data_IF_888231923373
#
_entry.id   IF_888231923373
#
_cell.length_a   1.000
_cell.length_b   1.000
_cell.length_c   1.000
_cell.angle_alpha   90.00
_cell.angle_beta   90.00
_cell.angle_gamma   90.00
#
_symmetry.space_group_name_H-M   'P 1'
#
loop_
_entity.id
_entity.type
_entity.pdbx_description
1 polymer ?
#
# COMPACT_ATOMS: atom_id res chain seq x y z
N UNK A 1 -16.09 10.52 -3.45
CA UNK A 1 -15.61 10.45 -4.52
C UNK A 1 -14.85 9.04 -4.13
N UNK A 2 -15.15 7.87 -5.42
CA UNK A 2 -14.39 6.31 -4.44
C UNK A 2 -12.90 6.71 -4.24
N UNK A 3 -12.36 7.36 -4.78
CA UNK A 3 -10.98 7.45 -4.06
C UNK A 3 -10.69 8.66 -2.67
N UNK A 4 -11.90 10.15 -2.64
CA UNK A 4 -11.64 10.61 -1.46
C UNK A 4 -12.43 10.03 -0.48
N UNK A 5 -13.29 8.58 -0.55
CA UNK A 5 -13.55 7.75 0.75
C UNK A 5 -12.74 6.81 1.09
N UNK A 6 -11.67 6.55 -0.01
CA UNK A 6 -10.61 5.25 0.85
C UNK A 6 -9.45 5.87 1.06
N UNK A 7 -8.96 7.14 0.49
CA UNK A 7 -8.13 8.00 1.39
C UNK A 7 -8.22 8.34 2.49
N UNK A 8 -9.69 9.07 2.61
CA UNK A 8 -9.96 9.26 3.71
C UNK A 8 -9.85 8.11 5.12
N UNK A 9 -10.38 7.04 4.74
CA UNK A 9 -10.31 5.92 5.78
C UNK A 9 -8.66 5.95 6.19
N UNK A 10 -7.90 6.09 5.20
CA UNK A 10 -6.72 5.69 5.58
C UNK A 10 -5.64 6.85 5.83
N UNK A 11 -6.56 8.10 5.96
CA UNK A 11 -5.51 9.50 6.68
C UNK A 11 -4.72 9.33 5.68
N UNK A 12 -4.48 9.09 4.40
CA UNK A 12 -3.85 9.68 3.59
C UNK A 12 -4.13 11.27 2.85
N UNK A 13 -3.42 12.11 3.00
CA UNK A 13 -3.58 13.30 2.34
C UNK A 13 -2.99 13.25 0.89
N UNK A 14 -3.97 12.53 0.02
CA UNK A 14 -3.54 12.18 -1.80
C UNK A 14 -4.38 13.74 -2.31
N UNK A 15 -3.79 14.53 -3.11
CA UNK A 15 -3.98 15.14 -4.13
C UNK A 15 -4.63 14.39 -5.29
N UNK A 16 -5.80 13.88 -5.67
CA UNK A 16 -6.45 13.19 -6.57
C UNK A 16 -6.46 14.46 -8.10
N UNK A 17 -6.13 13.99 -9.17
CA UNK A 17 -6.24 14.74 -10.42
C UNK A 17 -6.71 14.62 -11.77
N UNK A 18 -8.23 14.31 -11.83
CA UNK A 18 -8.91 13.62 -13.06
C UNK A 18 -8.07 14.56 -14.25
N UNK A 19 -8.09 13.36 -15.13
CA UNK A 19 -7.43 13.71 -16.34
C UNK A 19 -8.21 12.91 -17.51
N UNK A 20 -8.68 14.01 -18.41
CA UNK A 20 -9.24 13.57 -19.82
C UNK A 20 -8.49 13.90 -20.67
N UNK A 21 -8.54 12.09 -20.97
CA UNK A 21 -7.37 11.95 -22.33
C UNK A 21 -7.66 12.15 -23.52
N UNK A 22 -8.67 12.62 -23.99
CA UNK A 22 -8.81 13.05 -24.76
C UNK A 22 -8.71 14.64 -25.23
N UNK A 23 -8.48 15.44 -24.16
CA UNK A 23 -9.05 16.61 -24.02
C UNK A 23 -6.65 16.50 -24.05
N UNK A 24 -5.77 15.77 -23.34
CA UNK A 24 -4.63 15.77 -22.25
C UNK A 24 -4.01 14.44 -23.40
N UNK A 25 -4.00 14.01 -24.59
CA UNK A 25 -3.50 13.03 -25.11
C UNK A 25 -2.14 12.49 -24.91
N UNK A 26 -1.17 14.02 -24.80
CA UNK A 26 0.08 13.84 -24.84
C UNK A 26 0.38 13.40 -23.09
N UNK A 27 -0.51 13.31 -22.08
CA UNK A 27 0.19 12.86 -20.94
C UNK A 27 -0.48 11.42 -20.59
N UNK A 28 -1.05 10.70 -21.49
CA UNK A 28 -1.94 9.30 -21.54
C UNK A 28 -0.38 8.68 -22.75
N UNK A 29 0.11 9.28 -23.45
CA UNK A 29 1.32 9.04 -24.21
C UNK A 29 2.63 8.79 -23.00
N UNK A 30 2.79 10.18 -22.70
CA UNK A 30 3.66 10.31 -21.66
C UNK A 30 4.16 8.73 -20.52
N UNK A 31 2.70 8.84 -20.02
CA UNK A 31 2.49 7.56 -19.00
C UNK A 31 2.04 6.15 -19.11
N UNK A 32 2.22 6.23 -21.37
CA UNK A 32 2.06 4.72 -21.84
C UNK A 32 0.39 4.13 -21.01
N UNK A 33 -0.39 5.08 -21.18
CA UNK A 33 -1.93 4.81 -20.89
C UNK A 33 -2.44 4.02 -22.42
N UNK A 34 -3.06 2.82 -22.79
CA UNK A 34 -3.36 2.23 -23.55
C UNK A 34 -5.23 2.41 -23.03
N UNK A 35 -5.26 2.54 -21.57
CA UNK A 35 -6.60 1.87 -21.55
C UNK A 35 -7.39 2.78 -20.08
N UNK A 36 -8.15 2.77 -20.41
CA UNK A 36 -9.09 3.61 -19.61
C UNK A 36 -10.21 3.06 -18.71
N UNK A 37 -10.55 3.41 -17.80
CA UNK A 37 -9.92 4.31 -16.63
C UNK A 37 -7.90 3.88 -15.99
N UNK A 38 -7.20 4.59 -15.71
CA UNK A 38 -6.12 4.46 -15.25
C UNK A 38 -5.58 5.21 -14.52
N UNK A 39 -5.25 4.61 -13.16
CA UNK A 39 -4.84 5.69 -11.88
C UNK A 39 -2.84 5.47 -11.93
N UNK A 40 -2.67 6.62 -11.84
CA UNK A 40 -0.85 6.77 -11.86
C UNK A 40 -0.65 7.53 -10.27
N UNK A 41 0.50 6.41 -9.94
CA UNK A 41 1.23 7.65 -8.49
C UNK A 41 2.72 7.31 -8.58
N UNK A 42 3.27 8.25 -9.35
CA UNK A 42 5.09 8.05 -9.47
C UNK A 42 4.97 6.95 -10.64
N UNK A 43 5.80 5.74 -10.28
CA UNK A 43 6.15 4.52 -11.07
C UNK A 43 5.02 3.34 -11.12
N UNK A 44 3.83 3.58 -9.95
CA UNK A 44 2.87 2.70 -10.09
C UNK A 44 1.66 3.07 -10.71
N UNK A 45 0.75 2.19 -11.54
CA UNK A 45 -0.37 2.06 -12.02
C UNK A 45 -1.05 1.19 -12.04
N UNK A 46 -1.97 1.46 -12.03
CA UNK A 46 -3.11 0.67 -12.16
C UNK A 46 -4.67 1.02 -13.34
N UNK A 47 -4.92 -0.52 -14.29
CA UNK A 47 -5.46 0.03 -15.38
C UNK A 47 -6.75 -0.64 -15.40
N UNK A 48 -7.89 0.19 -15.89
CA UNK A 48 -9.19 -0.46 -15.89
C UNK A 48 -9.97 -0.35 -14.56
N UNK A 49 -10.86 -0.87 -14.55
CA UNK A 49 -12.32 -0.38 -13.56
C UNK A 49 -11.74 -1.00 -12.22
N UNK A 50 -11.18 -0.17 -11.10
CA UNK A 50 -10.48 -1.14 -10.36
C UNK A 50 -11.36 -1.69 -8.94
N UNK A 51 -11.30 -2.48 -8.35
CA UNK A 51 -12.06 -2.48 -6.88
C UNK A 51 -11.55 -1.82 -6.42
N UNK A 52 -12.77 -1.88 -5.09
CA UNK A 52 -12.34 -1.54 -3.80
C UNK A 52 -10.68 -1.72 -2.85
N UNK A 53 -10.92 -3.24 -2.95
CA UNK A 53 -9.26 -3.60 -2.70
C UNK A 53 -8.19 -3.53 -3.50
N UNK A 54 -8.71 -3.17 -4.55
CA UNK A 54 -7.17 -2.71 -5.83
C UNK A 54 -7.07 -1.24 -5.55
N UNK A 55 -7.61 -0.59 -4.79
CA UNK A 55 -7.22 0.83 -4.70
C UNK A 55 -7.23 1.02 -2.97
N UNK A 56 -7.29 0.01 -2.76
CA UNK A 56 -6.65 -0.22 -1.33
C UNK A 56 -4.85 -0.46 -1.47
N UNK A 57 -4.83 -1.25 -1.90
CA UNK A 57 -3.63 -2.18 -2.33
C UNK A 57 -2.64 -1.06 -2.82
N UNK A 58 -3.25 -0.37 -3.86
CA UNK A 58 -2.39 0.44 -4.69
C UNK A 58 -2.52 2.01 -3.95
N UNK A 59 -3.19 2.56 -2.84
CA UNK A 59 -2.86 3.91 -2.00
C UNK A 59 -1.64 2.89 -1.16
N UNK A 60 -1.83 2.10 -0.24
CA UNK A 60 -0.38 1.26 0.68
C UNK A 60 0.81 1.25 -0.23
N UNK A 61 0.57 1.53 -1.22
CA UNK A 61 2.08 0.96 -2.09
C UNK A 61 2.73 2.25 -2.34
N UNK A 62 1.86 3.21 -2.63
CA UNK A 62 2.24 4.88 -3.11
C UNK A 62 2.24 5.37 -2.19
N UNK A 63 1.69 5.22 -0.82
CA UNK A 63 1.91 6.28 0.61
C UNK A 63 3.69 6.24 1.10
N UNK A 64 4.48 7.36 0.97
CA UNK A 64 5.38 7.57 1.00
C UNK A 64 5.69 6.91 2.85
N UNK A 65 4.84 7.01 3.46
CA UNK A 65 5.40 6.59 4.87
C UNK A 65 5.59 5.10 5.03
N UNK A 66 5.21 3.92 4.09
CA UNK A 66 5.70 2.70 3.70
C UNK A 66 6.27 2.64 2.86
N UNK A 67 7.15 3.80 1.60
CA UNK A 67 8.48 3.47 1.12
C UNK A 67 9.18 3.36 1.78
N UNK A 68 9.30 4.20 2.29
CA UNK A 68 10.43 4.24 3.62
C UNK A 68 10.96 3.19 4.21
N UNK A 69 10.22 1.95 4.37
CA UNK A 69 10.62 0.85 4.61
C UNK A 69 11.03 -0.18 3.65
N UNK A 70 10.80 0.09 2.20
CA UNK A 70 10.49 -1.35 1.57
C UNK A 70 11.63 -1.15 0.56
N UNK A 71 12.40 0.47 0.54
CA UNK A 71 13.70 0.32 -0.18
C UNK A 71 14.66 -0.45 0.86
N UNK A 72 15.44 -1.63 0.69
CA UNK A 72 16.21 -2.64 1.17
C UNK A 72 15.24 -3.42 2.35
N UNK A 73 14.51 -4.62 1.57
CA UNK A 73 14.39 -5.61 3.03
C UNK A 73 13.36 -6.72 1.92
N UNK A 74 14.08 -7.63 1.32
CA UNK A 74 13.26 -8.72 0.31
C UNK A 74 12.48 -9.24 1.36
N UNK A 75 10.78 -9.78 0.66
CA UNK A 75 9.75 -10.37 1.75
C UNK A 75 10.49 -11.59 2.63
N UNK A 76 11.62 -11.92 2.54
CA UNK A 76 11.98 -12.84 3.53
C UNK A 76 12.02 -12.12 5.24
N UNK A 77 12.17 -10.96 5.34
CA UNK A 77 12.47 -10.82 6.85
C UNK A 77 10.97 -10.75 7.41
N UNK A 78 9.80 -10.44 6.83
CA UNK A 78 8.35 -10.37 7.78
C UNK A 78 8.27 -11.76 8.24
N UNK A 79 8.44 -12.80 7.34
CA UNK A 79 8.65 -14.27 7.77
C UNK A 79 9.61 -14.58 8.85
N UNK A 80 10.85 -13.81 9.14
CA UNK A 80 12.09 -13.86 9.94
C UNK A 80 11.42 -13.32 11.69
N UNK A 81 10.77 -12.04 11.33
CA UNK A 81 9.84 -12.02 12.80
C UNK A 81 8.86 -12.23 13.03
N UNK A 82 8.07 -13.28 12.42
CA UNK A 82 7.16 -13.92 12.88
C UNK A 82 7.40 -15.53 13.43
N UNK A 83 8.93 -15.59 12.70
CA UNK A 83 9.63 -16.91 13.71
C UNK A 83 10.18 -16.57 14.98
N UNK A 84 10.48 -15.39 15.15
CA UNK A 84 11.22 -14.79 16.57
C UNK A 84 10.18 -14.71 17.67
N UNK A 85 9.13 -14.31 17.53
CA UNK A 85 7.80 -14.26 18.75
C UNK A 85 7.51 -15.65 19.21
N UNK A 86 7.94 -16.72 18.77
CA UNK A 86 7.70 -18.44 18.55
C UNK A 86 8.93 -18.75 19.86
N UNK A 87 10.00 -18.26 19.96
CA UNK A 87 11.05 -18.81 20.71
C UNK A 87 10.79 -17.82 21.55
N UNK A 88 10.01 -17.58 22.49
CA UNK A 88 10.39 -16.71 23.89
C UNK A 88 10.27 -17.96 24.87
N UNK A 89 11.42 -18.97 25.65
CA UNK A 89 11.15 -19.77 26.78
C UNK A 89 10.33 -18.78 27.64
N UNK A 90 9.11 -19.13 27.95
CA UNK A 90 8.50 -18.78 28.78
C UNK A 90 8.89 -19.62 30.40
N UNK A 91 9.58 -18.52 30.86
CA UNK A 91 10.38 -18.79 32.36
C UNK A 91 9.22 -19.81 32.96
N UNK A 92 8.91 -20.70 32.89
CA UNK A 92 7.44 -21.34 33.89
C UNK A 92 7.86 -21.38 35.49
N UNK A 93 8.95 -20.76 35.97
CA UNK A 93 8.82 -21.21 37.16
C UNK A 93 9.22 -19.67 38.08
N UNK A 94 8.28 -18.52 37.82
CA UNK A 94 7.84 -17.55 38.76
C UNK A 94 6.44 -17.12 39.27
N UNK A 95 5.66 -18.91 39.32
CA UNK A 95 4.11 -18.42 39.94
C UNK A 95 3.62 -20.05 40.66
N UNK A 96 4.38 -19.86 42.03
CA UNK A 96 3.94 -20.48 43.04
C UNK A 96 4.53 -20.59 44.47
N UNK A 97 4.59 -19.65 44.92
CA UNK A 97 4.41 -19.31 46.39
C UNK A 97 2.78 -19.27 46.71
N UNK A 98 2.33 -20.10 47.70
CA UNK A 98 1.45 -19.82 48.31
C UNK A 98 1.97 -20.31 50.39
N UNK A 99 1.70 -20.11 51.06
CA UNK A 99 2.58 -20.02 52.52
C UNK A 99 2.29 -21.14 53.35
#
# INVERSE_FOLDING_TARGET
MMLDDESGELGIPETVFEVDVDRHHHIAEAYGILVVPTLVAGMQKISGVPTHSDLKSFLLQVSPTIQSTTERGAPSSVIREARGLRESPVDEKAIARPM
#
